data_IF_812624641497
#
_entry.id   IF_812624641497
#
_cell.length_a   1.000
_cell.length_b   1.000
_cell.length_c   1.000
_cell.angle_alpha   90.00
_cell.angle_beta   90.00
_cell.angle_gamma   90.00
#
_symmetry.space_group_name_H-M   'P 1'
#
loop_
_entity.id
_entity.type
_entity.pdbx_description
1 polymer ?
#
# COMPACT_ATOMS: atom_id res chain seq x y z
N UNK A 1 21.98 22.39 -10.22
CA UNK A 1 20.47 22.86 -9.96
C UNK A 1 19.55 22.30 -8.86
N UNK A 2 18.84 23.29 -8.18
CA UNK A 2 17.73 22.48 -7.41
C UNK A 2 16.20 22.27 -7.56
N UNK A 3 15.78 21.24 -7.39
CA UNK A 3 14.56 21.64 -8.10
C UNK A 3 13.23 21.04 -6.83
N UNK A 4 12.48 21.83 -6.86
CA UNK A 4 11.20 21.27 -5.77
C UNK A 4 10.27 20.38 -6.27
N UNK A 5 9.76 19.04 -5.84
CA UNK A 5 8.46 18.39 -6.08
C UNK A 5 7.68 18.55 -5.85
N UNK A 6 6.52 18.53 -6.33
CA UNK A 6 5.18 18.93 -7.10
C UNK A 6 4.60 18.44 -5.78
N UNK A 7 4.02 19.30 -5.11
CA UNK A 7 2.83 18.22 -4.12
C UNK A 7 1.76 17.59 -4.99
N UNK A 8 1.56 16.20 -4.61
CA UNK A 8 0.73 15.30 -5.52
C UNK A 8 -0.34 14.44 -4.20
N UNK A 9 -1.67 14.58 -4.20
CA UNK A 9 -2.11 13.73 -3.76
C UNK A 9 -2.08 12.22 -4.24
N UNK A 10 -2.40 11.37 -2.85
CA UNK A 10 -2.47 9.78 -3.71
C UNK A 10 -2.92 9.28 -2.55
N UNK A 11 -3.55 7.99 -3.74
CA UNK A 11 -4.09 6.80 -2.66
C UNK A 11 -3.51 5.94 -1.53
N UNK A 12 -3.59 5.59 -0.13
CA UNK A 12 -3.04 5.12 0.78
C UNK A 12 -3.67 4.39 1.04
N UNK A 13 -3.18 2.92 1.43
CA UNK A 13 -3.73 1.83 2.57
C UNK A 13 -2.93 1.57 3.24
N UNK A 14 -3.06 1.30 4.48
CA UNK A 14 -2.21 0.93 5.67
C UNK A 14 -2.39 -0.36 5.81
N UNK A 15 -1.32 -1.60 5.56
CA UNK A 15 -2.08 -2.59 5.48
C UNK A 15 -2.09 -3.31 6.69
N UNK A 16 -2.75 -4.20 6.99
CA UNK A 16 -3.16 -5.10 8.00
C UNK A 16 -3.74 -6.49 7.50
N UNK A 17 -3.73 -7.36 8.70
CA UNK A 17 -4.33 -8.32 8.83
C UNK A 17 -5.64 -9.15 8.41
N UNK A 18 -6.34 -8.00 8.01
CA UNK A 18 -7.69 -7.67 7.40
C UNK A 18 -8.18 -7.50 5.68
N UNK A 19 -6.43 -7.39 5.03
CA UNK A 19 -6.75 -6.84 4.11
C UNK A 19 -7.47 -7.24 2.91
N UNK A 20 -7.45 -8.18 2.80
CA UNK A 20 -8.28 -9.24 2.22
C UNK A 20 -10.00 -8.79 2.09
N UNK A 21 -10.40 -8.39 2.97
CA UNK A 21 -11.43 -7.62 3.72
C UNK A 21 -11.40 -5.85 3.58
N UNK A 22 -10.72 -5.46 3.83
CA UNK A 22 -10.42 -3.81 4.53
C UNK A 22 -10.09 -3.32 2.83
N UNK A 23 -9.07 -3.76 2.25
CA UNK A 23 -8.55 -3.22 1.05
C UNK A 23 -9.36 -2.15 0.14
N UNK A 24 -9.13 -1.39 -0.46
CA UNK A 24 -9.90 -0.51 -1.01
C UNK A 24 -9.55 -1.33 -2.56
N UNK A 25 -10.55 -0.66 -3.47
CA UNK A 25 -10.88 -1.43 -4.85
C UNK A 25 -9.39 -1.54 -5.69
N UNK A 26 -8.84 -0.54 -5.81
CA UNK A 26 -7.16 0.14 -6.46
C UNK A 26 -6.53 -1.11 -5.85
N UNK A 27 -6.16 -1.39 -4.99
CA UNK A 27 -5.88 -2.62 -4.00
C UNK A 27 -6.03 -3.85 -4.68
N UNK A 28 -7.62 -4.11 -4.18
CA UNK A 28 -7.79 -5.85 -4.53
C UNK A 28 -7.49 -5.98 -6.95
N UNK A 29 -7.81 -4.65 -7.26
CA UNK A 29 -7.77 -4.64 -8.91
C UNK A 29 -5.94 -5.22 -8.88
N UNK A 30 -5.09 -4.68 -7.93
CA UNK A 30 -3.92 -5.03 -8.08
C UNK A 30 -3.22 -6.33 -7.81
N UNK A 31 -3.96 -6.97 -6.95
CA UNK A 31 -4.26 -8.27 -6.51
C UNK A 31 -4.42 -9.60 -7.64
N UNK A 32 -5.96 -8.92 -8.14
CA UNK A 32 -6.21 -10.23 -9.43
C UNK A 32 -5.61 -9.78 -10.27
N UNK A 33 -4.60 -8.52 -10.76
CA UNK A 33 -3.36 -8.64 -11.89
C UNK A 33 -2.12 -9.05 -11.44
N UNK A 34 -2.22 -9.82 -10.22
CA UNK A 34 -1.00 -10.42 -10.03
C UNK A 34 0.31 -9.75 -9.46
N UNK A 35 0.00 -8.48 -9.61
CA UNK A 35 0.69 -7.46 -9.10
C UNK A 35 1.31 -7.75 -7.73
N UNK A 36 -0.12 -7.94 -7.02
CA UNK A 36 -0.14 -7.68 -5.42
C UNK A 36 -0.07 -9.07 -4.96
N UNK A 37 0.79 -9.72 -4.19
CA UNK A 37 0.45 -10.75 -3.53
C UNK A 37 0.55 -10.68 -2.30
N UNK A 38 -0.74 -11.38 -1.29
CA UNK A 38 -1.56 -11.11 0.00
C UNK A 38 -0.05 -12.10 0.20
N UNK A 39 0.82 -12.04 1.31
CA UNK A 39 1.51 -13.14 2.24
C UNK A 39 0.86 -13.44 3.05
N UNK A 40 0.92 -14.76 3.55
CA UNK A 40 -0.04 -15.40 4.37
C UNK A 40 0.42 -16.95 4.44
N UNK A 41 0.11 -17.16 5.85
CA UNK A 41 0.56 -18.86 6.47
C UNK A 41 -0.73 -19.39 7.38
N UNK A 42 -0.76 -20.99 7.31
CA UNK A 42 -1.89 -21.10 8.14
C UNK A 42 -1.23 -21.64 9.82
N UNK A 43 -1.50 -21.21 10.68
CA UNK A 43 -1.25 -21.64 11.80
C UNK A 43 -2.43 -21.55 12.65
N UNK A 44 -2.11 -22.57 13.77
CA UNK A 44 -3.56 -23.76 14.57
C UNK A 44 -5.38 -23.56 13.77
N UNK A 45 -4.76 -24.04 12.34
CA UNK A 45 -5.84 -23.97 11.57
C UNK A 45 -6.30 -23.13 10.95
N UNK A 46 -5.38 -21.93 11.33
CA UNK A 46 -6.43 -20.70 11.12
C UNK A 46 -5.53 -19.55 9.69
N UNK A 47 -6.17 -19.06 8.90
CA UNK A 47 -5.63 -18.42 8.30
C UNK A 47 -4.45 -17.10 8.66
N UNK A 48 -3.10 -17.00 8.34
CA UNK A 48 -2.48 -15.67 8.99
C UNK A 48 -1.84 -14.73 8.29
N UNK A 49 -2.29 -13.81 7.74
CA UNK A 49 -1.81 -12.58 7.11
C UNK A 49 -0.72 -12.08 7.50
N UNK A 50 0.38 -12.04 7.04
CA UNK A 50 1.67 -11.66 7.63
C UNK A 50 2.46 -9.85 6.89
N UNK A 51 2.20 -9.69 5.73
CA UNK A 51 2.54 -8.86 5.01
C UNK A 51 2.00 -9.23 2.91
N UNK A 52 2.92 -8.37 2.20
CA UNK A 52 2.47 -8.71 1.26
C UNK A 52 3.62 -8.59 0.42
N UNK A 53 4.06 -9.18 -1.05
CA UNK A 53 4.78 -8.68 -1.88
C UNK A 53 4.22 -8.09 -3.14
N UNK A 54 4.70 -6.90 -3.59
CA UNK A 54 4.18 -5.82 -4.26
C UNK A 54 5.34 -6.16 -5.80
N UNK A 55 4.38 -6.55 -6.55
CA UNK A 55 5.77 -6.47 -8.07
C UNK A 55 5.81 -5.34 -9.02
N UNK A 56 6.42 -4.21 -8.20
CA UNK A 56 6.74 -3.65 -9.31
C UNK A 56 8.50 -3.24 -9.53
N UNK A 57 8.31 -2.13 -10.69
CA UNK A 57 9.97 -1.84 -11.51
C UNK A 57 10.76 -1.07 -10.64
N UNK A 58 11.68 -1.12 -10.12
CA UNK A 58 12.87 -2.26 -11.06
C UNK A 58 12.80 -3.94 -10.68
N UNK A 59 11.61 -4.26 -9.48
CA UNK A 59 12.05 -5.49 -8.73
C UNK A 59 10.63 -5.41 -7.52
N UNK A 60 10.53 -6.57 -7.01
CA UNK A 60 9.53 -7.14 -5.77
C UNK A 60 9.90 -6.14 -4.56
N UNK A 61 9.22 -5.60 -4.15
CA UNK A 61 9.08 -4.79 -2.47
C UNK A 61 8.12 -5.56 -1.68
N UNK A 62 8.59 -5.84 -0.07
CA UNK A 62 7.75 -6.49 0.90
C UNK A 62 7.16 -5.17 1.73
N UNK A 63 5.88 -5.22 2.11
CA UNK A 63 5.30 -4.72 2.89
C UNK A 63 4.92 -5.62 4.00
N UNK A 64 5.00 -5.05 5.33
CA UNK A 64 4.29 -5.86 6.99
C UNK A 64 3.38 -5.44 7.46
N UNK A 65 2.51 -5.94 8.37
CA UNK A 65 1.51 -5.19 8.70
C UNK A 65 1.55 -3.77 9.22
N UNK A 66 0.74 -3.00 9.09
CA UNK A 66 1.34 -1.56 9.71
C UNK A 66 2.04 -0.86 8.40
N UNK A 67 2.82 -0.96 7.45
CA UNK A 67 3.41 -0.26 6.36
C UNK A 67 2.56 0.26 5.36
N UNK A 68 2.56 1.23 4.47
CA UNK A 68 1.68 1.75 4.04
C UNK A 68 2.01 1.76 2.49
N UNK A 69 0.42 1.48 1.82
CA UNK A 69 1.08 1.42 0.36
C UNK A 69 -0.05 1.93 -0.58
N UNK A 70 1.12 2.55 -1.14
CA UNK A 70 0.43 4.41 -2.00
C UNK A 70 0.43 3.63 -3.62
N UNK A 71 -0.30 4.47 -4.16
CA UNK A 71 -0.83 4.42 -5.42
C UNK A 71 -0.42 5.91 -5.71
N UNK A 72 0.63 5.98 -6.47
CA UNK A 72 0.85 7.36 -6.97
C UNK A 72 -0.07 7.46 -8.42
N UNK A 73 -0.37 8.82 -8.34
CA UNK A 73 -1.11 9.33 -9.61
C UNK A 73 -0.28 8.89 -11.09
N UNK A 74 0.57 8.36 -10.99
CA UNK A 74 1.17 7.90 -12.35
C UNK A 74 0.86 6.45 -12.59
N UNK A 75 -0.08 5.58 -11.09
CA UNK A 75 -0.42 4.24 -11.68
C UNK A 75 0.93 3.11 -10.73
N UNK A 76 2.05 4.24 -10.18
CA UNK A 76 3.49 3.26 -10.08
C UNK A 76 2.84 2.76 -8.10
N UNK A 77 3.16 2.00 -7.42
CA UNK A 77 2.86 1.23 -6.39
C UNK A 77 4.36 1.36 -5.91
N UNK A 78 4.29 1.99 -4.66
CA UNK A 78 5.11 1.90 -3.16
C UNK A 78 4.76 1.72 -2.27
N UNK A 79 5.77 1.48 -1.00
CA UNK A 79 5.73 1.02 -0.02
C UNK A 79 6.20 1.91 1.21
N UNK A 80 5.87 2.74 2.14
CA UNK A 80 6.66 3.56 2.97
C UNK A 80 5.96 3.20 4.27
N UNK A 81 6.88 2.77 5.50
CA UNK A 81 6.68 2.87 6.52
C UNK A 81 6.09 4.09 7.21
N UNK A 82 4.66 3.46 8.16
CA UNK A 82 4.22 4.31 8.96
C UNK A 82 4.96 5.44 9.69
N UNK A 83 5.80 5.47 10.26
CA UNK A 83 6.70 6.60 10.84
C UNK A 83 7.17 7.44 9.20
N UNK A 84 7.75 7.30 8.57
CA UNK A 84 7.98 7.84 7.64
C UNK A 84 6.70 8.78 6.45
N UNK A 85 5.50 7.47 6.37
CA UNK A 85 4.21 8.16 5.94
C UNK A 85 3.66 8.96 7.04
N UNK A 86 3.66 9.20 7.85
CA UNK A 86 3.22 10.17 8.47
C UNK A 86 4.01 11.52 8.85
N UNK A 87 5.49 11.41 8.34
CA UNK A 87 6.09 12.98 8.05
C UNK A 87 6.04 13.29 6.89
N UNK A 88 5.61 12.23 6.03
CA UNK A 88 5.75 13.07 4.67
C UNK A 88 4.54 13.22 4.24
N UNK A 89 3.28 12.40 4.54
CA UNK A 89 1.88 12.92 4.39
C UNK A 89 1.10 13.46 5.60
N UNK A 90 0.03 14.16 4.96
CA UNK A 90 -1.08 14.68 5.47
C UNK A 90 -2.65 14.71 4.70
N UNK A 91 -3.73 13.88 5.75
CA UNK A 91 -4.91 13.46 5.31
C UNK A 91 -5.39 14.70 4.88
N UNK A 92 -5.58 14.70 3.43
CA UNK A 92 -6.47 15.92 3.03
C UNK A 92 -8.10 15.43 3.17
N UNK A 93 -8.58 15.92 3.89
CA UNK A 93 -10.10 15.98 4.34
C UNK A 93 -10.56 16.12 2.37
N UNK A 94 -11.43 14.80 2.37
CA UNK A 94 -12.50 15.36 1.04
C UNK A 94 -13.28 15.89 1.23
N UNK A 95 -13.45 16.65 -0.02
CA UNK A 95 -14.77 17.36 0.81
C UNK A 95 -15.93 16.67 0.15
N UNK A 96 -16.72 16.78 1.14
CA UNK A 96 -17.99 16.02 1.66
C UNK A 96 -18.84 16.70 0.86
N UNK A 97 -19.56 16.01 -0.04
CA UNK A 97 -20.45 16.33 -0.91
C UNK A 97 -21.83 14.93 -0.50
#
# INVERSE_FOLDING_TARGET
>A
MKYQRKPAVVEAFRFDADAEIMAPEWFMKEVDRENIFIDRCVRDGAIHVYGCTVYAKPGKMKAKIGDYIILEPSGEIRICKEKEFRKEYERVQGDGA
#
